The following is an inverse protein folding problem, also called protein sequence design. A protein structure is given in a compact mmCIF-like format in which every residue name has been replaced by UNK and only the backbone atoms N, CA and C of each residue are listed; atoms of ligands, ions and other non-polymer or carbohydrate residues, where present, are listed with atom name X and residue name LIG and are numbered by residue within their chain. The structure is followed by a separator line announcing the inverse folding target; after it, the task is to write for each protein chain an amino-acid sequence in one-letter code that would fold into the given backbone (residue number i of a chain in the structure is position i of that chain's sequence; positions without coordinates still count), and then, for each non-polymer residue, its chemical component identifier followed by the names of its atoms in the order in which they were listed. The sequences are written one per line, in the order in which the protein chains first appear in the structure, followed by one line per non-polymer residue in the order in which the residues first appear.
data_IF_124449671318
#
_entry.id   IF_124449671318
#
_cell.length_a   1.000
_cell.length_b   1.000
_cell.length_c   1.000
_cell.angle_alpha   90.00
_cell.angle_beta   90.00
_cell.angle_gamma   90.00
#
_symmetry.space_group_name_H-M   'P 1'
#
loop_
_entity.id
_entity.type
_entity.pdbx_description
1 polymer ?
#
# COMPACT_ATOMS: atom_id res chain seq x y z
N UNK A 1 -5.75 8.62 45.96
CA UNK A 1 -6.22 8.69 44.63
C UNK A 1 -4.81 8.45 43.41
N UNK A 2 -4.95 7.26 42.88
CA UNK A 2 -3.52 7.23 41.81
C UNK A 2 -4.06 7.16 40.09
N UNK A 3 -3.47 8.24 39.36
CA UNK A 3 -3.64 8.19 38.28
C UNK A 3 -3.25 7.46 37.76
N UNK A 4 -4.18 6.49 36.87
CA UNK A 4 -4.00 5.45 35.57
C UNK A 4 -3.67 6.00 34.66
N UNK A 5 -2.24 5.44 33.88
CA UNK A 5 -1.70 5.91 32.83
C UNK A 5 -2.55 5.12 31.94
N UNK A 6 -3.13 5.70 30.75
CA UNK A 6 -3.69 4.99 30.20
C UNK A 6 -2.51 4.63 29.01
N UNK A 7 -1.95 3.81 29.35
CA UNK A 7 -0.93 3.10 28.18
C UNK A 7 -1.64 3.21 26.69
N UNK A 8 -1.58 4.22 26.07
CA UNK A 8 -2.08 3.43 24.22
C UNK A 8 -1.23 2.37 24.20
N UNK A 9 -2.13 1.14 23.85
CA UNK A 9 -1.90 0.27 23.22
C UNK A 9 -1.27 0.27 21.71
N UNK A 10 -0.44 1.28 21.42
CA UNK A 10 0.00 0.31 19.50
C UNK A 10 0.01 -0.16 19.16
N UNK A 11 -0.96 -0.82 18.87
CA UNK A 11 -0.49 -2.21 17.57
C UNK A 11 0.67 -2.47 17.29
N UNK A 12 1.36 -3.67 17.88
CA UNK A 12 2.75 -4.30 17.38
C UNK A 12 3.11 -4.48 15.71
N UNK A 13 3.30 -2.85 15.42
CA UNK A 13 4.14 -3.32 13.81
C UNK A 13 4.99 -3.89 13.73
N UNK A 14 4.69 -4.85 12.81
CA UNK A 14 5.96 -5.70 12.47
C UNK A 14 7.08 -5.34 11.61
N UNK A 15 7.89 -4.87 12.46
CA UNK A 15 8.81 -4.64 11.67
C UNK A 15 9.87 -5.64 11.66
N UNK A 16 9.85 -5.78 10.37
CA UNK A 16 10.97 -6.61 9.55
C UNK A 16 12.44 -5.42 9.77
N UNK A 17 13.58 -6.36 10.06
CA UNK A 17 14.65 -5.53 10.90
C UNK A 17 15.44 -5.17 9.31
N UNK A 18 15.39 -4.19 8.90
CA UNK A 18 16.20 -3.40 7.55
C UNK A 18 17.46 -4.20 7.79
N UNK A 19 18.43 -4.74 9.03
CA UNK A 19 19.88 -4.50 9.03
C UNK A 19 20.21 -6.02 8.65
N UNK A 20 19.41 -7.21 8.33
CA UNK A 20 19.88 -8.72 7.79
C UNK A 20 19.63 -8.39 6.26
N UNK A 21 20.67 -7.47 5.53
CA UNK A 21 20.66 -7.72 4.05
C UNK A 21 22.10 -8.65 4.06
N UNK A 22 21.18 -10.10 4.60
CA UNK A 22 22.02 -11.17 3.96
C UNK A 22 23.06 -10.80 2.76
N UNK A 23 24.47 -11.29 2.56
CA UNK A 23 25.33 -10.97 1.71
C UNK A 23 25.00 -11.80 0.21
N UNK A 24 23.74 -12.11 0.11
CA UNK A 24 23.60 -12.57 -1.04
C UNK A 24 24.11 -11.85 -2.60
N UNK A 25 25.46 -12.59 -3.05
CA UNK A 25 26.19 -12.48 -3.72
C UNK A 25 25.18 -11.88 -5.39
N UNK A 26 25.33 -10.67 -5.63
CA UNK A 26 25.23 -10.20 -6.97
C UNK A 26 24.31 -11.68 -7.99
N UNK A 27 23.20 -11.96 -8.01
CA UNK A 27 22.87 -12.48 -9.08
C UNK A 27 22.51 -11.26 -10.07
N UNK A 28 23.22 -11.53 -11.76
CA UNK A 28 22.44 -10.68 -12.56
C UNK A 28 21.73 -10.42 -12.35
N UNK A 29 21.10 -9.17 -12.93
CA UNK A 29 19.41 -8.72 -13.22
C UNK A 29 18.77 -10.04 -14.30
N UNK A 30 18.02 -10.23 -13.54
CA UNK A 30 17.13 -11.25 -14.35
C UNK A 30 16.34 -10.15 -15.37
N UNK A 31 16.00 -11.03 -16.33
CA UNK A 31 15.35 -10.09 -17.70
C UNK A 31 14.39 -10.02 -17.07
N UNK A 32 13.83 -8.92 -16.74
CA UNK A 32 12.67 -8.16 -16.53
C UNK A 32 11.21 -8.99 -16.94
N UNK A 33 10.66 -9.63 -16.59
CA UNK A 33 9.74 -10.43 -16.98
C UNK A 33 8.35 -9.86 -17.11
N UNK A 34 7.92 -9.53 -15.93
CA UNK A 34 6.43 -9.37 -15.16
C UNK A 34 6.66 -7.57 -14.80
N UNK A 35 5.43 -7.07 -15.18
CA UNK A 35 5.09 -5.68 -14.79
C UNK A 35 4.39 -5.46 -13.42
N UNK A 36 4.81 -4.97 -12.96
CA UNK A 36 4.01 -4.38 -11.41
C UNK A 36 3.40 -2.83 -11.36
N UNK A 37 2.99 -2.60 -10.80
CA UNK A 37 2.81 -0.78 -10.71
C UNK A 37 2.35 -0.60 -8.84
N UNK A 38 2.78 1.23 -8.60
CA UNK A 38 2.98 1.75 -7.85
C UNK A 38 2.48 3.01 -7.92
N UNK A 39 1.50 3.44 -7.28
CA UNK A 39 1.22 4.61 -6.92
C UNK A 39 1.51 5.81 -5.76
N UNK A 40 1.98 6.92 -5.85
CA UNK A 40 1.90 8.48 -4.97
C UNK A 40 1.14 9.02 -5.42
N UNK A 41 0.34 9.57 -4.39
CA UNK A 41 -0.47 10.69 -4.30
C UNK A 41 -0.18 11.77 -3.62
N UNK A 42 0.35 12.84 -4.20
CA UNK A 42 0.89 13.61 -3.19
C UNK A 42 -0.03 14.61 -2.20
N UNK A 43 -1.07 14.65 -2.85
CA UNK A 43 -2.05 15.76 -2.45
C UNK A 43 -2.70 15.70 -0.60
N UNK A 44 -2.21 14.08 -0.54
CA UNK A 44 -2.38 14.00 1.18
C UNK A 44 -1.28 14.62 2.23
N UNK A 45 -0.35 14.66 1.47
CA UNK A 45 1.04 15.19 2.47
C UNK A 45 1.72 16.30 2.28
N UNK A 46 0.24 16.69 3.95
CA UNK A 46 0.32 18.40 4.31
C UNK A 46 1.91 18.39 4.97
N UNK A 47 2.39 17.10 5.42
CA UNK A 47 3.51 17.49 6.06
C UNK A 47 4.91 17.05 5.01
N UNK A 48 5.44 18.29 4.08
CA UNK A 48 6.64 18.33 4.00
C UNK A 48 7.88 17.36 3.98
N UNK A 49 7.74 16.81 5.59
CA UNK A 49 8.78 15.77 6.12
C UNK A 49 8.18 14.13 5.79
N UNK A 50 6.74 13.98 5.76
CA UNK A 50 6.59 12.84 5.48
C UNK A 50 6.84 12.55 3.76
N UNK A 51 6.40 13.92 2.96
CA UNK A 51 6.54 13.34 1.85
C UNK A 51 7.69 12.94 1.21
N UNK A 52 9.02 13.99 1.86
CA UNK A 52 10.45 13.62 1.86
C UNK A 52 10.50 12.30 2.26
N UNK A 53 10.32 11.67 3.46
CA UNK A 53 10.55 10.29 3.48
C UNK A 53 10.36 9.44 2.80
N UNK A 54 8.88 9.57 2.59
CA UNK A 54 8.17 8.60 1.21
C UNK A 54 8.95 8.62 0.04
N UNK A 55 9.52 9.54 -0.39
CA UNK A 55 10.15 9.57 -1.69
C UNK A 55 12.00 8.37 -1.32
N UNK A 56 12.11 8.60 -0.20
CA UNK A 56 13.58 7.66 0.05
C UNK A 56 12.80 6.24 0.20
N UNK A 57 11.61 6.26 0.72
CA UNK A 57 10.90 4.62 0.87
C UNK A 57 10.83 4.08 -0.69
N UNK A 58 10.29 5.11 -1.09
CA UNK A 58 9.38 4.70 -3.26
C UNK A 58 11.19 4.16 -3.74
N UNK A 59 12.25 5.07 -3.36
CA UNK A 59 13.52 4.78 -4.01
C UNK A 59 14.02 3.29 -3.66
N UNK A 60 13.88 3.21 -2.88
CA UNK A 60 14.62 1.88 -1.90
C UNK A 60 13.73 0.73 -2.59
N UNK A 61 12.15 1.05 -2.51
CA UNK A 61 10.74 0.01 -3.04
C UNK A 61 11.37 0.04 -4.45
N UNK A 62 11.53 0.79 -5.02
CA UNK A 62 11.91 0.38 -6.41
C UNK A 62 13.27 -0.33 -6.98
N UNK A 63 14.09 0.02 -5.85
CA UNK A 63 15.50 -0.98 -6.06
C UNK A 63 14.80 -2.29 -5.89
N UNK A 64 14.06 -2.97 -4.76
CA UNK A 64 14.22 -4.29 -4.97
C UNK A 64 13.44 -4.76 -5.89
N UNK A 65 12.49 -4.25 -6.24
CA UNK A 65 11.70 -4.10 -7.03
C UNK A 65 12.10 -4.78 -8.50
N UNK A 66 13.21 -4.09 -9.04
CA UNK A 66 13.99 -4.08 -10.06
C UNK A 66 14.99 -5.06 -9.57
N UNK A 67 15.77 -5.05 -8.97
CA UNK A 67 16.38 -6.55 -8.52
C UNK A 67 15.82 -7.61 -8.30
N UNK A 68 14.47 -7.62 -8.01
CA UNK A 68 13.69 -8.95 -8.20
C UNK A 68 13.19 -9.44 -9.43
N UNK A 69 13.52 -8.49 -11.07
CA UNK A 69 12.95 -8.70 -11.82
C UNK A 69 12.10 -8.15 -12.58
N UNK A 70 11.30 -7.55 -11.30
CA UNK A 70 10.19 -6.82 -11.88
C UNK A 70 10.28 -5.06 -12.69
N UNK A 71 9.50 -4.87 -14.16
CA UNK A 71 9.37 -3.11 -14.26
C UNK A 71 8.26 -2.89 -13.40
N UNK A 72 8.85 -1.61 -13.20
CA UNK A 72 7.41 -0.71 -12.27
C UNK A 72 7.32 0.48 -12.64
N UNK A 73 5.89 0.79 -13.25
CA UNK A 73 5.19 1.64 -13.49
C UNK A 73 4.61 2.55 -12.12
N UNK A 74 5.26 3.72 -12.44
CA UNK A 74 4.39 4.58 -11.06
C UNK A 74 3.27 5.37 -11.66
N UNK A 75 2.22 5.42 -11.02
CA UNK A 75 0.93 6.39 -11.28
C UNK A 75 1.14 7.52 -10.21
N UNK A 76 1.25 8.90 -10.55
CA UNK A 76 1.56 9.38 -9.50
C UNK A 76 0.86 11.12 -9.91
N UNK A 77 0.94 12.40 -9.65
CA UNK A 77 0.11 13.48 -10.02
C UNK A 77 1.31 14.52 -10.46
N UNK A 78 1.04 15.27 -11.08
CA UNK A 78 1.71 16.88 -11.77
C UNK A 78 3.45 16.91 -10.47
N UNK A 79 2.66 17.24 -9.52
CA UNK A 79 4.01 17.42 -8.47
C UNK A 79 5.03 16.32 -8.29
N UNK A 80 4.18 14.83 -8.01
CA UNK A 80 4.76 13.62 -7.34
C UNK A 80 5.73 13.12 -8.90
N UNK A 81 5.51 13.47 -10.28
CA UNK A 81 6.26 13.22 -11.56
C UNK A 81 7.25 14.28 -11.72
N UNK A 82 6.68 15.45 -11.19
CA UNK A 82 8.15 16.46 -10.95
C UNK A 82 9.44 15.93 -10.19
N UNK A 83 9.20 15.28 -8.83
CA UNK A 83 9.76 15.02 -8.02
C UNK A 83 10.65 13.73 -8.29
N UNK A 84 9.96 12.36 -9.29
CA UNK A 84 9.99 10.77 -9.10
C UNK A 84 10.81 11.24 -10.77
N UNK A 85 10.81 12.17 -11.26
CA UNK A 85 11.57 11.69 -12.85
C UNK A 85 12.93 11.15 -13.08
N UNK A 86 13.73 11.43 -12.05
CA UNK A 86 14.84 10.32 -12.02
C UNK A 86 15.40 9.10 -11.21
N UNK A 87 14.25 8.71 -10.63
CA UNK A 87 14.45 7.46 -10.10
C UNK A 87 14.10 6.47 -11.00
N UNK A 88 13.91 6.20 -12.25
CA UNK A 88 14.03 5.10 -13.25
C UNK A 88 12.91 4.36 -13.45
N UNK A 89 11.57 4.78 -12.94
CA UNK A 89 10.82 3.93 -13.56
C UNK A 89 10.78 3.64 -14.39
N UNK A 90 9.65 2.29 -14.88
CA UNK A 90 10.09 1.99 -16.25
C UNK A 90 8.68 3.18 -17.46
N UNK A 91 7.46 3.59 -16.58
CA UNK A 91 6.81 4.38 -17.04
C UNK A 91 6.24 5.31 -15.46
N UNK A 92 6.36 6.56 -15.84
CA UNK A 92 5.83 7.50 -14.78
C UNK A 92 4.36 8.36 -15.41
N UNK A 93 3.48 8.17 -14.74
CA UNK A 93 2.24 8.47 -15.22
C UNK A 93 1.56 9.39 -14.34
N UNK A 94 0.73 10.68 -14.89
CA UNK A 94 0.39 11.47 -14.08
C UNK A 94 -1.27 11.22 -14.11
N UNK A 95 -1.64 9.90 -13.57
CA UNK A 95 -3.21 9.66 -13.83
C UNK A 95 -4.00 10.58 -12.49
N UNK A 96 -3.38 10.46 -11.33
CA UNK A 96 -3.83 10.86 -10.50
C UNK A 96 -3.85 12.49 -10.22
N UNK A 97 -4.26 12.76 -11.54
CA UNK A 97 -4.65 14.26 -11.48
C UNK A 97 -6.24 14.19 -12.08
N UNK A 98 -6.60 12.71 -12.25
CA UNK A 98 -7.59 12.67 -11.99
C UNK A 98 -8.26 12.42 -10.97
N UNK A 99 -8.21 12.40 -10.05
CA UNK A 99 -8.66 12.85 -8.84
C UNK A 99 -9.60 13.86 -8.47
N UNK A 100 -10.84 14.07 -8.44
CA UNK A 100 -11.78 15.33 -8.18
C UNK A 100 -11.43 15.95 -6.78
N UNK A 101 -10.83 17.35 -6.95
CA UNK A 101 -11.22 17.99 -5.94
C UNK A 101 -11.89 17.81 -4.67
N UNK A 102 -13.10 17.27 -4.94
CA UNK A 102 -13.98 16.72 -3.85
C UNK A 102 -13.89 15.36 -3.22
N UNK A 103 -12.57 14.76 -3.28
CA UNK A 103 -12.45 13.20 -3.12
C UNK A 103 -11.28 14.17 -1.49
N UNK A 104 -11.51 13.48 0.02
CA UNK A 104 -11.17 13.89 1.04
C UNK A 104 -9.64 13.68 0.45
N UNK A 105 -8.36 13.97 1.05
CA UNK A 105 -7.19 13.70 1.08
C UNK A 105 -7.01 12.21 2.57
N UNK A 106 -7.50 12.19 3.58
CA UNK A 106 -7.50 11.77 3.73
C UNK A 106 -7.92 9.86 3.59
N UNK A 107 -8.98 9.81 2.71
CA UNK A 107 -8.76 8.59 1.67
C UNK A 107 -8.08 8.82 0.50
N UNK A 108 -6.58 8.07 1.41
CA UNK A 108 -5.44 8.17 0.75
C UNK A 108 -5.19 7.21 -0.31
N UNK A 109 -5.50 6.32 0.04
CA UNK A 109 -6.39 4.49 -0.95
C UNK A 109 -7.06 5.43 -2.42
N UNK A 110 -7.45 6.35 -2.65
CA UNK A 110 -7.69 6.76 -3.57
C UNK A 110 -6.75 6.64 -4.99
N UNK A 111 -5.75 7.35 -4.61
CA UNK A 111 -4.65 7.27 -5.33
C UNK A 111 -4.48 5.85 -6.14
N UNK A 112 -4.13 5.05 -5.04
CA UNK A 112 -4.21 3.13 -6.13
C UNK A 112 -5.34 3.21 -6.28
N UNK A 113 -6.92 3.50 -6.11
CA UNK A 113 -7.64 2.77 -6.97
C UNK A 113 -7.57 3.65 -8.26
N UNK A 114 -7.08 5.01 -8.28
CA UNK A 114 -7.27 5.44 -9.71
C UNK A 114 -5.96 5.02 -10.21
N UNK A 115 -4.95 4.70 -9.66
CA UNK A 115 -3.85 3.90 -10.53
C UNK A 115 -3.96 2.31 -11.08
N UNK A 116 -5.03 1.91 -10.37
CA UNK A 116 -5.58 0.52 -10.99
C UNK A 116 -6.84 0.56 -11.97
N UNK A 117 -7.67 1.46 -11.83
CA UNK A 117 -8.11 1.91 -13.08
C UNK A 117 -7.41 1.85 -14.26
N UNK A 118 -6.60 3.32 -13.97
CA UNK A 118 -5.87 3.76 -15.15
C UNK A 118 -4.93 2.45 -16.00
N UNK A 119 -4.37 1.63 -15.37
CA UNK A 119 -3.58 0.58 -15.41
C UNK A 119 -4.18 -0.84 -15.98
N UNK A 120 -5.60 -0.72 -15.45
CA UNK A 120 -6.26 -2.11 -15.59
C UNK A 120 -5.88 -2.60 -14.41
N UNK A 121 -7.17 -3.82 -14.26
CA UNK A 121 -6.92 -4.11 -12.77
C UNK A 121 -6.70 -5.87 -13.10
N UNK A 122 -6.88 -6.51 -14.50
CA UNK A 122 -6.87 -7.69 -14.81
C UNK A 122 -4.94 -7.97 -15.13
N UNK A 123 -4.76 -9.02 -14.69
CA UNK A 123 -3.24 -9.35 -14.62
C UNK A 123 -2.03 -8.67 -14.02
N UNK A 124 -2.38 -8.04 -13.72
CA UNK A 124 -1.57 -6.55 -12.93
C UNK A 124 -1.50 -6.64 -11.70
N UNK A 125 -0.21 -6.50 -10.91
CA UNK A 125 -0.15 -6.19 -9.74
C UNK A 125 0.48 -4.67 -8.72
N UNK A 126 -0.61 -4.25 -8.34
CA UNK A 126 0.00 -2.92 -7.37
C UNK A 126 0.65 -3.41 -5.95
N UNK A 127 1.59 -2.54 -6.36
CA UNK A 127 2.40 -2.81 -4.63
C UNK A 127 2.66 -1.28 -4.04
N UNK A 128 1.92 -1.21 -2.75
CA UNK A 128 2.38 0.36 -2.18
C UNK A 128 3.72 0.67 -2.28
N UNK A 129 3.79 1.84 -2.20
CA UNK A 129 5.45 2.47 -2.53
C UNK A 129 6.54 2.27 -1.24
N UNK A 130 5.94 1.40 -0.06
CA UNK A 130 6.68 1.00 1.33
C UNK A 130 6.88 -0.55 1.18
N UNK A 131 6.51 -1.19 0.12
CA UNK A 131 6.79 -2.88 -0.06
C UNK A 131 7.83 -3.04 -0.33
N UNK A 132 8.91 -3.68 -0.13
CA UNK A 132 9.71 -4.13 -0.43
C UNK A 132 10.10 -5.77 -0.73
N UNK A 133 10.27 -5.75 -2.14
CA UNK A 133 10.35 -7.05 -2.70
C UNK A 133 11.76 -7.90 -3.28
N UNK A 134 12.11 -8.41 -1.91
CA UNK A 134 13.71 -9.06 -2.34
C UNK A 134 14.31 -9.94 -2.51
N UNK A 135 13.26 -10.95 -3.27
CA UNK A 135 13.26 -12.03 -3.92
C UNK A 135 13.24 -12.11 -4.96
N UNK A 136 13.54 -12.74 -5.97
CA UNK A 136 13.19 -12.97 -7.48
C UNK A 136 11.81 -13.93 -7.29
N UNK A 137 11.13 -14.08 -8.04
CA UNK A 137 9.43 -14.88 -8.18
C UNK A 137 8.71 -15.04 -6.88
N UNK A 138 8.97 -14.11 -6.15
CA UNK A 138 7.53 -13.73 -5.45
C UNK A 138 6.69 -13.84 -6.09
N UNK A 139 6.31 -13.38 -6.38
CA UNK A 139 5.10 -12.72 -7.49
C UNK A 139 4.42 -13.98 -8.29
N UNK A 140 5.56 -14.68 -8.61
CA UNK A 140 5.64 -15.06 -10.15
C UNK A 140 4.14 -16.51 -10.02
N UNK A 141 3.64 -16.97 -8.58
CA UNK A 141 2.67 -17.79 -8.18
C UNK A 141 1.32 -16.75 -9.63
N UNK A 142 0.92 -15.94 -8.94
CA UNK A 142 -0.17 -14.67 -9.59
C UNK A 142 0.42 -14.50 -10.91
N UNK A 143 1.09 -14.71 -11.77
CA UNK A 143 1.29 -14.74 -12.86
C UNK A 143 1.24 -15.91 -13.85
N UNK A 144 1.77 -17.00 -13.25
CA UNK A 144 1.64 -18.36 -13.72
C UNK A 144 0.95 -19.50 -13.12
N UNK A 145 0.07 -19.23 -12.43
CA UNK A 145 -1.18 -19.96 -12.01
C UNK A 145 -2.50 -19.82 -12.13
N UNK A 146 -2.88 -20.19 -13.52
CA UNK A 146 -4.81 -19.35 -14.30
C UNK A 146 -5.41 -19.74 -13.14
N UNK A 147 -5.16 -20.54 -12.06
CA UNK A 147 -6.53 -20.67 -10.88
C UNK A 147 -6.93 -19.59 -10.10
N UNK A 148 -5.65 -18.54 -10.08
CA UNK A 148 -5.45 -17.70 -9.24
C UNK A 148 -6.01 -16.43 -9.00
N UNK A 149 -6.86 -16.57 -8.17
CA UNK A 149 -8.36 -15.23 -9.08
C UNK A 149 -7.80 -14.03 -8.06
N UNK A 150 -7.09 -13.90 -7.48
CA UNK A 150 -6.52 -12.73 -7.23
C UNK A 150 -4.85 -12.89 -5.67
N UNK A 151 -4.32 -11.85 -5.40
CA UNK A 151 -3.21 -12.14 -5.01
C UNK A 151 -3.37 -10.96 -3.87
N UNK A 152 -3.14 -11.06 -2.42
CA UNK A 152 -3.17 -10.00 -1.62
C UNK A 152 -2.04 -10.31 -0.57
N UNK A 153 -1.30 -9.39 0.40
CA UNK A 153 -0.12 -9.08 1.24
C UNK A 153 -0.74 -10.60 2.13
N UNK A 154 -1.69 -10.40 3.36
CA UNK A 154 -1.74 -10.45 4.81
C UNK A 154 -3.35 -10.86 4.26
N UNK A 155 -3.38 -11.86 5.19
CA UNK A 155 -5.28 -12.18 6.03
C UNK A 155 -4.61 -11.90 7.81
N UNK A 156 -5.28 -10.66 7.72
CA UNK A 156 -5.18 -9.96 9.48
C UNK A 156 -6.58 -10.61 10.23
N UNK A 157 -6.46 -10.76 11.13
CA UNK A 157 -7.47 -11.08 12.21
C UNK A 157 -8.25 -10.26 12.60
N UNK A 158 -9.42 -9.94 11.82
CA UNK A 158 -10.67 -8.80 12.59
C UNK A 158 -10.57 -8.51 14.02
N UNK A 159 -10.25 -9.09 14.88
CA UNK A 159 -10.11 -9.15 16.50
C UNK A 159 -8.62 -8.18 16.75
N UNK A 160 -7.48 -8.00 16.11
CA UNK A 160 -6.46 -7.21 15.51
C UNK A 160 -6.96 -5.93 15.50
N UNK A 161 -7.42 -5.62 14.62
CA UNK A 161 -7.44 -4.08 13.31
C UNK A 161 -9.06 -3.64 14.15
N UNK A 162 -9.26 -3.89 15.62
CA UNK A 162 -9.93 -2.50 16.39
C UNK A 162 -11.02 -2.45 15.31
N UNK A 163 -12.11 -3.37 14.36
CA UNK A 163 -12.94 -2.77 14.03
C UNK A 163 -14.20 -2.83 14.43
N UNK A 164 -14.63 -1.68 15.44
CA UNK A 164 -15.88 -2.28 16.25
C UNK A 164 -17.14 -1.99 14.83
N UNK A 165 -18.11 -2.43 15.83
CA UNK A 165 -19.32 -2.57 14.70
C UNK A 165 -19.70 -1.59 14.21
N UNK A 166 -20.17 -0.70 14.76
CA UNK A 166 -20.42 0.91 14.53
C UNK A 166 -19.37 1.44 13.50
N UNK A 167 -18.23 0.86 13.15
CA UNK A 167 -17.29 1.57 12.46
C UNK A 167 -17.49 0.95 11.11
N UNK A 168 -18.51 -0.36 11.16
CA UNK A 168 -18.35 -1.09 9.46
C UNK A 168 -19.76 -0.81 9.21
N UNK A 169 -20.27 0.98 9.39
CA UNK A 169 -21.61 1.43 9.21
C UNK A 169 -21.31 1.62 7.47
N UNK A 170 -20.13 2.00 6.94
CA UNK A 170 -19.80 2.18 5.63
C UNK A 170 -20.10 1.29 4.71
N UNK A 171 -19.79 0.13 5.18
CA UNK A 171 -20.36 -1.33 4.49
C UNK A 171 -21.64 -1.19 4.08
N UNK A 172 -22.63 -0.83 4.80
CA UNK A 172 -23.72 -0.86 4.20
C UNK A 172 -23.97 -0.25 3.32
N UNK A 173 -23.16 1.19 2.75
CA UNK A 173 -23.19 1.78 1.70
C UNK A 173 -22.71 1.15 0.39
N UNK A 174 -22.18 0.20 0.58
CA UNK A 174 -21.61 -0.59 0.01
C UNK A 174 -23.06 -1.93 -0.66
N UNK A 175 -23.33 -1.94 -0.13
CA UNK A 175 -24.24 -3.11 0.41
C UNK A 175 -23.89 -4.33 0.52
N UNK A 176 -23.26 -4.63 1.30
CA UNK A 176 -22.85 -5.61 2.05
C UNK A 176 -23.64 -5.61 3.81
N UNK A 177 -24.44 -6.43 3.45
CA UNK A 177 -24.54 -7.14 4.70
C UNK A 177 -24.04 -7.12 5.86
N UNK A 178 -23.83 -6.30 7.00
CA UNK A 178 -23.31 -6.40 8.49
C UNK A 178 -23.21 -7.61 9.08
N UNK A 179 -24.86 -8.39 8.98
CA UNK A 179 -25.38 -9.63 9.89
C UNK A 179 -24.96 -10.70 9.25
N UNK A 180 -24.29 -10.80 8.34
CA UNK A 180 -23.75 -12.05 7.85
C UNK A 180 -21.88 -12.22 8.34
N UNK A 181 -21.98 -12.93 9.16
CA UNK A 181 -20.32 -12.77 9.78
C UNK A 181 -20.14 -14.68 9.89
N UNK A 182 -20.72 -15.30 9.60
CA UNK A 182 -20.46 -16.76 9.92
C UNK A 182 -19.41 -17.36 9.09
N UNK A 183 -18.62 -16.20 8.18
CA UNK A 183 -17.19 -16.87 7.28
C UNK A 183 -16.63 -15.79 6.88
N UNK A 184 -16.63 -14.54 7.73
CA UNK A 184 -15.75 -13.52 7.66
C UNK A 184 -14.63 -13.54 8.01
N UNK A 185 -13.41 -13.66 6.98
CA UNK A 185 -12.09 -13.88 8.03
C UNK A 185 -11.19 -12.88 8.40
N UNK A 186 -11.41 -11.32 8.73
CA UNK A 186 -10.74 -10.62 8.72
C UNK A 186 -10.61 -9.38 7.82
N UNK A 187 -9.76 -8.40 8.09
CA UNK A 187 -9.31 -7.78 6.85
C UNK A 187 -8.50 -8.67 6.07
N UNK A 188 -7.96 -8.33 4.82
CA UNK A 188 -6.93 -8.50 3.61
C UNK A 188 -6.02 -7.27 3.64
N UNK A 189 -4.96 -7.03 4.22
CA UNK A 189 -3.95 -6.33 3.71
C UNK A 189 -3.43 -6.37 2.51
N UNK A 190 -3.57 -4.96 1.84
CA UNK A 190 -3.32 -4.71 0.62
C UNK A 190 -2.03 -3.66 -0.25
N UNK A 191 -1.10 -4.21 0.64
CA UNK A 191 0.36 -3.72 0.33
C UNK A 191 0.97 -4.35 -0.69
N UNK A 192 0.46 -5.44 -1.25
CA UNK A 192 0.07 -5.89 -2.66
C UNK A 192 -1.48 -6.47 -2.80
N UNK A 193 -1.69 -6.07 -3.94
CA UNK A 193 -2.98 -6.49 -4.46
C UNK A 193 -3.03 -6.99 -6.29
N UNK A 194 -3.14 -8.29 -6.54
CA UNK A 194 -3.46 -8.17 -7.83
C UNK A 194 -5.05 -9.22 -8.47
N UNK A 195 -5.52 -8.62 -9.29
CA UNK A 195 -6.34 -9.50 -10.16
C UNK A 195 -6.28 -10.17 -11.47
N UNK A 196 -6.80 -11.42 -11.39
CA UNK A 196 -6.76 -12.67 -12.49
C UNK A 196 -7.82 -12.45 -13.21
N UNK A 197 -8.94 -12.57 -11.54
CA UNK A 197 -9.97 -12.52 -12.01
C UNK A 197 -10.81 -11.13 -12.76
N UNK A 198 -11.24 -10.70 -14.00
CA UNK A 198 -11.98 -9.36 -13.94
C UNK A 198 -13.36 -8.88 -13.66
N UNK A 199 -13.86 -9.87 -13.65
CA UNK A 199 -14.98 -9.71 -12.51
C UNK A 199 -14.90 -9.03 -11.00
N UNK A 200 -13.97 -9.86 -10.63
CA UNK A 200 -13.60 -9.68 -8.40
C UNK A 200 -12.73 -8.63 -9.21
N UNK A 201 -12.01 -8.23 -10.00
CA UNK A 201 -11.08 -6.81 -9.84
C UNK A 201 -11.83 -5.40 -10.05
N UNK A 202 -12.50 -5.59 -11.63
CA UNK A 202 -13.45 -4.22 -11.55
C UNK A 202 -14.96 -4.12 -10.72
N UNK A 203 -15.09 -5.24 -9.67
CA UNK A 203 -16.12 -5.18 -8.53
C UNK A 203 -15.46 -4.41 -7.88
N UNK A 204 -14.17 -4.49 -7.16
CA UNK A 204 -13.72 -4.16 -5.81
C UNK A 204 -12.88 -2.67 -6.20
N UNK A 205 -12.45 -2.37 -7.89
CA UNK A 205 -12.29 -0.91 -7.63
C UNK A 205 -13.55 -0.12 -8.21
N UNK A 206 -14.49 -0.66 -8.54
CA UNK A 206 -16.16 0.24 -8.26
C UNK A 206 -16.69 0.28 -6.90
N UNK A 207 -16.63 -0.80 -6.53
CA UNK A 207 -17.18 -0.59 -5.26
C UNK A 207 -16.52 0.62 -4.29
N UNK A 208 -14.85 0.97 -4.96
CA UNK A 208 -14.59 2.23 -4.07
C UNK A 208 -15.41 3.87 -4.25
N UNK A 209 -15.02 3.42 -6.13
CA UNK A 209 -15.54 4.62 -6.84
C UNK A 209 -16.98 4.93 -6.27
N UNK A 210 -17.79 3.96 -5.99
CA UNK A 210 -19.43 4.43 -5.67
C UNK A 210 -19.25 4.81 -4.11
N UNK A 211 -18.38 4.43 -3.23
CA UNK A 211 -17.80 4.65 -2.13
C UNK A 211 -17.89 6.76 -2.25
N UNK A 212 -16.59 6.69 -2.69
CA UNK A 212 -16.12 8.30 -3.14
C UNK A 212 -17.53 9.10 -3.52
N UNK A 213 -18.14 8.79 -4.76
CA UNK A 213 -19.26 9.70 -4.88
C UNK A 213 -20.25 10.04 -3.34
N UNK A 214 -20.29 8.65 -2.21
CA UNK A 214 -21.08 9.09 -1.35
C UNK A 214 -19.97 10.27 -0.16
N UNK A 215 -18.81 10.21 -0.02
CA UNK A 215 -18.03 10.31 0.88
C UNK A 215 -16.60 12.05 0.20
N UNK A 216 -18.13 12.73 -0.06
CA UNK A 216 -17.44 13.98 -0.74
C UNK A 216 -16.78 14.91 0.43
N UNK A 217 -15.61 15.58 -0.07
CA UNK A 217 -15.09 16.67 1.00
C UNK A 217 -15.91 17.13 1.93
N UNK A 218 -16.98 17.75 1.44
CA UNK A 218 -17.89 18.52 3.01
C UNK A 218 -18.93 17.57 3.72
N UNK A 219 -19.68 15.92 3.10
CA UNK A 219 -20.16 14.99 3.73
C UNK A 219 -18.68 14.36 5.01
N UNK A 220 -17.81 13.99 4.28
CA UNK A 220 -16.40 13.79 4.90
C UNK A 220 -16.06 14.78 6.28
N UNK A 221 -16.08 16.05 6.27
CA UNK A 221 -15.90 17.25 7.32
C UNK A 221 -16.92 17.12 7.96
N UNK A 222 -18.37 16.68 7.54
CA UNK A 222 -19.73 16.84 8.77
C UNK A 222 -18.89 15.12 9.32
N UNK A 223 -18.83 14.23 8.54
CA UNK A 223 -18.59 12.91 9.42
C UNK A 223 -17.65 12.81 10.35
N UNK A 224 -16.36 13.41 10.06
CA UNK A 224 -15.36 13.53 10.99
C UNK A 224 -15.68 14.38 11.76
N UNK A 225 -16.20 15.23 11.96
CA UNK A 225 -16.72 16.14 13.27
C UNK A 225 -18.03 15.26 14.53
N UNK A 226 -18.39 14.44 13.50
CA UNK A 226 -19.78 13.19 14.77
C UNK A 226 -18.55 12.32 14.76
N UNK A 227 -17.91 11.53 14.12
CA UNK A 227 -17.29 10.57 14.58
C UNK A 227 -15.45 10.77 14.07
N UNK A 228 -14.70 11.13 14.75
CA UNK A 228 -13.17 11.18 14.46
C UNK A 228 -12.48 10.39 13.83
N UNK A 229 -13.06 9.23 14.68
CA UNK A 229 -12.04 7.71 15.17
C UNK A 229 -12.74 7.19 13.37
N UNK A 230 -13.82 6.93 13.34
CA UNK A 230 -14.63 6.16 11.99
C UNK A 230 -14.01 6.77 11.10
N UNK A 231 -13.50 7.76 10.72
CA UNK A 231 -12.55 8.94 9.44
C UNK A 231 -11.58 8.16 9.55
N UNK A 232 -10.62 7.93 10.32
CA UNK A 232 -9.56 7.34 9.98
C UNK A 232 -9.43 5.74 9.70
N UNK A 233 -10.72 5.20 9.83
CA UNK A 233 -10.75 3.72 9.22
C UNK A 233 -11.69 3.83 8.03
N UNK A 234 -12.38 4.57 7.72
CA UNK A 234 -12.71 4.62 6.15
C UNK A 234 -12.12 3.91 5.48
N UNK A 235 -11.09 4.68 4.93
CA UNK A 235 -10.00 4.25 3.93
C UNK A 235 -9.77 2.55 4.25
N UNK A 236 -9.15 2.06 5.26
CA UNK A 236 -9.26 0.73 5.30
C UNK A 236 -10.24 0.09 5.13
N UNK A 237 -11.33 0.46 5.74
CA UNK A 237 -12.38 -0.75 5.22
C UNK A 237 -12.31 -0.60 3.94
N UNK A 238 -12.79 0.71 3.37
CA UNK A 238 -12.97 0.63 1.90
C UNK A 238 -12.02 -0.19 1.07
N UNK A 239 -11.00 -0.45 1.45
CA UNK A 239 -9.93 -1.28 0.62
C UNK A 239 -9.50 -2.59 1.37
N UNK A 240 -9.62 -3.09 2.79
CA UNK A 240 -9.04 -4.06 2.85
C UNK A 240 -10.23 -4.72 3.34
N UNK A 241 -11.33 -4.47 4.15
CA UNK A 241 -12.55 -5.28 4.57
C UNK A 241 -13.48 -5.31 3.15
N UNK A 242 -13.06 -4.58 2.73
CA UNK A 242 -13.81 -4.81 0.91
C UNK A 242 -13.45 -6.33 0.29
N UNK A 243 -11.86 -5.91 -0.02
CA UNK A 243 -11.22 -7.08 -0.49
C UNK A 243 -11.78 -8.40 0.35
N UNK A 244 -11.49 -8.11 1.92
CA UNK A 244 -11.65 -9.72 2.60
C UNK A 244 -13.61 -10.29 2.26
N UNK A 245 -14.01 -9.27 1.79
CA UNK A 245 -15.74 -9.85 1.65
C UNK A 245 -15.70 -9.89 0.42
N UNK A 246 -15.11 -9.48 -0.31
CA UNK A 246 -15.27 -9.80 -1.89
C UNK A 246 -14.56 -11.23 -2.34
N UNK A 247 -13.45 -11.39 -1.78
CA UNK A 247 -12.78 -12.50 -2.05
C UNK A 247 -13.27 -14.21 -1.61
N UNK A 248 -15.03 -14.16 -1.02
CA UNK A 248 -15.11 -15.25 -0.36
C UNK A 248 -15.89 -16.49 -1.30
N UNK A 249 -15.01 -17.58 -1.63
CA UNK A 249 -15.45 -18.13 -2.91
C UNK A 249 -14.61 -18.03 -3.80
N UNK A 250 -13.45 -16.98 -3.91
CA UNK A 250 -12.54 -17.02 -4.76
C UNK A 250 -11.24 -17.64 -4.67
N UNK A 251 -10.34 -17.80 -5.46
CA UNK A 251 -9.33 -18.23 -5.10
C UNK A 251 -7.89 -17.55 -4.73
N UNK A 252 -7.41 -17.11 -3.82
CA UNK A 252 -6.69 -15.97 -2.80
C UNK A 252 -4.97 -16.46 -2.80
N UNK A 253 -4.62 -15.92 -3.11
CA UNK A 253 -3.18 -16.26 -2.56
C UNK A 253 -2.67 -14.89 -1.79
N UNK A 254 -2.69 -15.56 -0.26
CA UNK A 254 -1.88 -14.83 0.61
C UNK A 254 -0.66 -15.04 0.72
N UNK A 255 0.08 -13.65 1.07
CA UNK A 255 1.90 -14.21 0.82
C UNK A 255 2.24 -14.34 2.24
N UNK A 256 1.43 -13.54 3.35
CA UNK A 256 2.26 -13.82 4.34
C UNK A 256 0.62 -14.36 5.42
N UNK A 257 1.14 -15.71 6.40
CA UNK A 257 -0.02 -16.22 7.02
C UNK A 257 -0.57 -15.46 8.24
N UNK A 258 -1.58 -15.47 8.64
CA UNK A 258 -2.12 -14.85 10.00
C UNK A 258 -1.10 -14.85 11.07
N UNK A 259 -0.41 -16.65 10.94
CA UNK A 259 0.49 -16.70 12.42
C UNK A 259 1.94 -16.33 11.62
N UNK A 260 2.59 -15.80 12.88
CA UNK A 260 4.00 -15.02 12.35
C UNK A 260 4.16 -14.77 11.21
N UNK A 261 3.43 -13.60 10.78
CA UNK A 261 4.11 -13.20 9.51
C UNK A 261 5.19 -12.30 9.08
N UNK A 262 5.94 -11.99 9.99
CA UNK A 262 7.11 -11.76 10.47
C UNK A 262 7.89 -12.78 10.20
N UNK A 263 8.08 -13.63 10.90
CA UNK A 263 9.31 -14.67 10.39
C UNK A 263 8.99 -15.09 8.70
N UNK A 264 7.92 -15.32 8.30
CA UNK A 264 7.37 -15.76 7.19
C UNK A 264 8.03 -14.70 6.20
N UNK A 265 8.01 -13.55 6.31
CA UNK A 265 8.33 -12.45 5.62
C UNK A 265 9.56 -12.24 5.32
N UNK A 266 10.27 -12.40 5.91
CA UNK A 266 11.96 -12.57 6.22
C UNK A 266 12.07 -13.45 5.06
N UNK A 267 11.56 -14.93 5.26
CA UNK A 267 12.04 -16.37 4.74
C UNK A 267 12.01 -15.66 3.21
N UNK A 268 10.50 -15.74 3.26
CA UNK A 268 10.45 -15.21 1.56
C UNK A 268 10.60 -13.58 1.08
N UNK A 269 11.13 -13.12 1.57
CA UNK A 269 12.24 -12.14 0.92
C UNK A 269 11.34 -10.64 0.95
N UNK A 270 10.19 -10.57 1.49
CA UNK A 270 8.67 -9.53 1.69
C UNK A 270 9.14 -8.37 3.03
N UNK A 271 8.72 -7.33 2.95
CA UNK A 271 8.91 -6.53 4.00
C UNK A 271 7.78 -5.23 3.65
N UNK A 272 7.08 -5.23 4.50
CA UNK A 272 6.12 -3.46 4.55
C UNK A 272 6.39 -2.54 5.80
N UNK A 273 6.36 -1.76 5.32
CA UNK A 273 6.95 -0.92 6.25
C UNK A 273 5.35 0.10 6.34
N UNK A 274 5.01 -0.96 7.42
CA UNK A 274 3.26 -0.62 7.62
C UNK A 274 3.33 1.12 8.60
N UNK A 275 2.53 1.94 9.32
CA UNK A 275 2.43 2.45 10.19
C UNK A 275 3.36 3.94 10.14
N UNK A 276 3.28 4.90 11.39
CA UNK A 276 4.16 5.65 11.51
C UNK A 276 4.94 5.60 11.71
N UNK A 277 5.20 4.05 12.14
CA UNK A 277 7.11 3.83 12.75
C UNK A 277 7.89 4.16 11.14
N UNK A 278 7.63 4.47 10.32
CA UNK A 278 8.56 4.33 9.08
C UNK A 278 9.60 5.94 8.91
N UNK A 279 8.51 6.68 9.86
CA UNK A 279 9.48 7.96 9.55
C UNK A 279 10.14 8.49 10.76
N UNK A 280 9.96 7.95 11.53
CA UNK A 280 11.13 8.06 12.61
C UNK A 280 12.27 8.56 11.93
N UNK A 281 13.24 9.08 12.67
CA UNK A 281 14.96 9.51 12.39
C UNK A 281 15.43 8.78 12.37
N UNK A 282 15.35 7.82 13.20
CA UNK A 282 16.21 6.16 12.82
C UNK A 282 16.04 5.31 11.61
N UNK A 283 15.08 4.91 11.46
CA UNK A 283 14.45 4.23 10.37
C UNK A 283 14.87 4.98 9.03
N UNK A 284 14.37 6.48 8.89
CA UNK A 284 14.63 7.32 7.81
C UNK A 284 16.45 6.76 7.79
N UNK A 285 17.20 7.46 8.44
CA UNK A 285 18.91 7.08 8.60
C UNK A 285 18.70 5.78 7.83
N UNK A 286 18.21 4.84 8.45
CA UNK A 286 18.75 3.03 8.11
C UNK A 286 18.39 2.81 6.35
N UNK A 287 17.29 3.43 6.18
CA UNK A 287 16.57 3.53 4.70
C UNK A 287 17.74 4.52 4.19
N UNK A 288 18.34 5.48 4.14
CA UNK A 288 19.64 6.45 3.62
C UNK A 288 20.84 5.39 3.08
N UNK A 289 20.88 5.07 4.62
CA UNK A 289 22.29 4.68 5.03
C UNK A 289 22.12 2.61 3.95
N UNK A 290 21.02 2.10 3.81
CA UNK A 290 20.53 1.51 2.87
C UNK A 290 21.02 1.64 1.32
N UNK A 291 20.33 2.60 0.70
CA UNK A 291 20.59 3.34 -0.62
C UNK A 291 22.13 3.78 -0.75
N UNK A 292 22.56 4.08 0.13
CA UNK A 292 24.04 4.48 -0.38
C UNK A 292 24.74 3.24 -0.60
N UNK A 293 25.00 1.90 0.52
CA UNK A 293 25.14 0.82 -0.03
C UNK A 293 24.73 -0.37 -1.34
N UNK A 294 23.65 0.22 -1.20
CA UNK A 294 22.80 -0.53 -2.57
C UNK A 294 22.80 0.32 -4.12
N UNK A 295 22.54 1.61 -4.10
CA UNK A 295 21.84 2.13 -5.19
C UNK A 295 22.63 3.57 -4.91
N UNK A 296 23.61 4.03 -5.00
CA UNK A 296 24.13 5.56 -5.06
C UNK A 296 23.14 6.35 -5.36
N UNK A 297 22.60 5.73 -7.14
CA UNK A 297 22.05 7.06 -7.70
C UNK A 297 20.70 7.20 -7.35
N UNK A 298 19.90 6.13 -7.29
CA UNK A 298 18.80 6.11 -6.48
C UNK A 298 18.61 7.00 -5.50
N UNK A 299 19.44 6.83 -4.97
CA UNK A 299 19.95 8.01 -3.51
C UNK A 299 20.28 9.43 -3.53
N UNK A 300 20.67 9.46 -5.14
CA UNK A 300 21.25 10.79 -5.76
C UNK A 300 19.34 11.42 -6.08
N UNK A 301 19.05 10.72 -7.19
CA UNK A 301 17.82 10.97 -7.27
C UNK A 301 16.59 11.50 -6.59
N UNK A 302 16.51 10.61 -5.11
CA UNK A 302 15.98 11.36 -3.82
C UNK A 302 16.48 12.54 -3.34
N UNK A 303 17.73 12.04 -3.44
CA UNK A 303 18.41 13.87 -2.91
C UNK A 303 17.83 15.05 -3.37
N UNK A 304 17.98 14.84 -4.76
CA UNK A 304 17.24 16.14 -5.98
C UNK A 304 16.17 16.25 -5.16
N UNK A 305 15.24 15.11 -5.50
CA UNK A 305 13.83 15.55 -5.27
C UNK A 305 13.57 16.29 -3.97
N UNK A 306 14.20 15.64 -2.99
CA UNK A 306 13.62 15.93 -1.67
C UNK A 306 14.49 17.72 -1.53
N UNK A 307 15.21 18.27 -2.41
CA UNK A 307 15.94 19.62 -2.47
C UNK A 307 14.99 20.39 -3.23
N UNK A 308 13.96 20.11 -3.87
CA UNK A 308 12.80 20.84 -4.93
C UNK A 308 11.44 20.61 -3.65
N UNK A 309 11.41 20.00 -2.79
CA UNK A 309 10.24 20.21 -1.84
C UNK A 309 10.75 21.40 -0.82
N UNK A 310 12.22 21.42 -0.59
CA UNK A 310 12.30 22.21 0.54
C UNK A 310 12.50 24.10 0.10
N UNK A 311 12.25 24.07 -1.57
CA UNK A 311 12.82 25.00 -2.13
C UNK A 311 11.13 26.00 -2.29
N UNK A 312 10.25 25.47 -2.01
CA UNK A 312 8.87 25.73 -2.29
C UNK A 312 8.01 25.94 -0.93
#
# INVERSE_FOLDING_TARGET
MKEQEKQNATSPCYYGDIGNFGSDAQQPASERKYTIFQSLWTKPFDNKDRLRDTLYIAALSLYFAHRSGYKVHMHTDTKGAALLKNFGYEKLLTTLNEIPDTVPTELFAAGKFFAMKAEGVTGKIHIDVDVFIKKAGLLDVFYTDKNVDAICQQEEDFERVCFHDDKIRPMHILGYPATSRPNWRGSMNVGVIGFNNPVLGNKYVDNYFEALKIYTVEKFKKYKEEDKDACLWLDFILEQVNLSYMSLGHNVVVLLPTNNPGYVANKIGYQHMQGSGKWTSVKQQQIKDTLIKLDGRLLRAANEAVRKISLK
#
